data_IF_444721357024
#
_entry.id   IF_444721357024
#
_cell.length_a   1.000
_cell.length_b   1.000
_cell.length_c   1.000
_cell.angle_alpha   90.00
_cell.angle_beta   90.00
_cell.angle_gamma   90.00
#
_symmetry.space_group_name_H-M   'P 1'
#
loop_
_entity.id
_entity.type
_entity.pdbx_description
1 polymer ?
#
# COMPACT_ATOMS: atom_id res chain seq x y z
N UNK A 1 -42.32 -11.63 -45.02
CA UNK A 1 -41.81 -11.34 -43.94
C UNK A 1 -41.76 -12.45 -42.72
N UNK A 2 -40.31 -12.57 -42.39
CA UNK A 2 -39.57 -11.80 -41.08
C UNK A 2 -38.37 -11.72 -41.16
N UNK A 3 -37.84 -10.53 -40.84
CA UNK A 3 -35.85 -10.36 -40.46
C UNK A 3 -35.99 -10.56 -38.75
N UNK A 4 -35.24 -11.14 -38.58
CA UNK A 4 -34.51 -11.47 -37.66
C UNK A 4 -33.53 -10.66 -36.89
N UNK A 5 -33.86 -9.48 -35.78
CA UNK A 5 -32.56 -8.63 -35.93
C UNK A 5 -31.98 -9.94 -34.52
N UNK A 6 -30.50 -9.38 -34.95
CA UNK A 6 -29.69 -10.15 -33.60
C UNK A 6 -29.20 -8.85 -33.34
N UNK A 7 -29.49 -8.98 -31.93
CA UNK A 7 -28.79 -7.92 -30.77
C UNK A 7 -27.63 -8.81 -30.45
N UNK A 8 -26.49 -7.93 -30.66
CA UNK A 8 -25.34 -7.86 -29.87
C UNK A 8 -25.09 -7.56 -28.50
N UNK A 9 -25.05 -8.31 -27.33
CA UNK A 9 -25.10 -7.81 -26.10
C UNK A 9 -23.28 -7.73 -25.96
N UNK A 10 -22.58 -6.09 -25.99
CA UNK A 10 -21.69 -6.01 -25.40
C UNK A 10 -21.71 -5.89 -23.62
N UNK A 11 -21.49 -6.64 -23.51
CA UNK A 11 -21.32 -6.85 -21.67
C UNK A 11 -19.72 -6.25 -21.76
N UNK A 12 -19.91 -4.85 -21.01
CA UNK A 12 -19.00 -4.03 -20.60
C UNK A 12 -18.99 -5.04 -19.66
N UNK A 13 -18.08 -5.11 -19.65
CA UNK A 13 -16.40 -5.60 -18.41
C UNK A 13 -16.30 -4.36 -17.67
N UNK A 14 -16.98 -3.71 -16.62
CA UNK A 14 -16.09 -2.94 -15.76
C UNK A 14 -15.09 -3.71 -14.69
N UNK A 15 -14.00 -2.60 -15.20
CA UNK A 15 -12.65 -3.44 -14.22
C UNK A 15 -12.82 -3.02 -12.82
N UNK A 16 -13.56 -4.47 -12.37
CA UNK A 16 -13.32 -4.60 -10.35
C UNK A 16 -12.70 -3.73 -9.79
N UNK A 17 -12.89 -2.93 -9.04
CA UNK A 17 -11.94 -1.84 -8.17
C UNK A 17 -10.81 -2.91 -7.69
N UNK A 18 -9.70 -2.74 -8.40
CA UNK A 18 -8.84 -3.54 -7.09
C UNK A 18 -8.51 -3.32 -5.77
N UNK A 19 -8.52 -4.63 -5.41
CA UNK A 19 -8.45 -4.57 -3.49
C UNK A 19 -7.10 -4.73 -3.35
N UNK A 20 -6.86 -4.26 -2.48
CA UNK A 20 -5.33 -4.13 -2.17
C UNK A 20 -5.43 -4.79 -0.67
N UNK A 21 -4.41 -5.38 0.15
CA UNK A 21 -4.55 -5.85 1.47
C UNK A 21 -5.48 -5.11 2.47
N UNK A 22 -5.98 -6.30 3.05
CA UNK A 22 -6.71 -5.20 4.11
C UNK A 22 -6.18 -4.64 5.20
N UNK A 23 -6.40 -3.67 6.08
CA UNK A 23 -5.94 -3.37 7.16
C UNK A 23 -6.54 -3.58 8.24
N UNK A 24 -7.14 -5.19 8.45
CA UNK A 24 -8.14 -5.63 9.27
C UNK A 24 -9.41 -4.07 9.67
N UNK A 25 -9.81 -3.35 8.61
CA UNK A 25 -11.03 -2.74 8.49
C UNK A 25 -10.61 -1.46 9.35
N UNK A 26 -9.26 -1.28 9.74
CA UNK A 26 -8.74 0.43 10.24
C UNK A 26 -9.06 0.70 8.77
N UNK A 27 -8.50 2.26 9.58
CA UNK A 27 -8.67 3.42 8.15
C UNK A 27 -7.85 4.55 8.84
N UNK A 28 -7.20 5.52 7.59
CA UNK A 28 -6.26 6.43 8.16
C UNK A 28 -7.43 7.71 8.96
N UNK A 29 -6.79 8.25 10.32
CA UNK A 29 -8.06 9.40 10.85
C UNK A 29 -8.73 8.66 12.07
N UNK A 30 -9.15 6.96 11.90
CA UNK A 30 -9.82 6.73 13.08
C UNK A 30 -8.89 6.80 14.19
N UNK A 31 -9.49 6.86 15.46
CA UNK A 31 -8.98 5.84 16.69
C UNK A 31 -8.51 5.21 17.18
N UNK A 32 -7.33 5.32 17.96
CA UNK A 32 -6.93 4.30 18.68
C UNK A 32 -7.60 3.16 19.21
N UNK A 33 -9.58 3.43 19.51
CA UNK A 33 -10.10 2.58 20.01
C UNK A 33 -10.49 1.70 18.99
N UNK A 34 -10.57 2.27 17.90
CA UNK A 34 -10.42 0.79 16.67
C UNK A 34 -9.59 -0.25 16.93
N UNK A 35 -8.29 0.04 17.68
CA UNK A 35 -7.62 -1.84 17.72
C UNK A 35 -8.73 -2.60 18.80
N UNK A 36 -9.59 -2.47 19.27
CA UNK A 36 -10.07 -3.44 19.61
C UNK A 36 -10.47 -4.48 19.11
N UNK A 37 -10.72 -4.31 17.67
CA UNK A 37 -10.98 -5.74 17.13
C UNK A 37 -9.78 -6.73 16.73
N UNK A 38 -8.75 -6.32 16.91
CA UNK A 38 -7.27 -6.66 16.20
C UNK A 38 -6.73 -7.63 17.46
N UNK A 39 -7.22 -7.58 18.75
CA UNK A 39 -6.45 -8.54 19.92
C UNK A 39 -5.10 -8.04 20.04
N UNK A 40 -4.51 -8.55 21.46
CA UNK A 40 -3.29 -7.61 21.90
C UNK A 40 -2.17 -7.81 20.84
N UNK A 41 -1.41 -6.65 21.37
CA UNK A 41 -0.41 -6.45 19.63
C UNK A 41 0.63 -6.88 20.78
N UNK A 42 1.20 -7.51 19.70
CA UNK A 42 2.88 -8.08 19.96
C UNK A 42 3.81 -6.89 20.63
N UNK A 43 4.23 -5.34 19.56
CA UNK A 43 5.02 -4.40 20.67
C UNK A 43 4.10 -3.14 20.68
N UNK A 44 3.97 -2.35 21.49
CA UNK A 44 4.24 -0.85 21.57
C UNK A 44 5.04 0.15 21.51
N UNK A 45 5.33 1.11 20.88
CA UNK A 45 6.40 1.61 21.14
C UNK A 45 6.66 3.29 20.80
N UNK A 46 7.91 4.40 20.79
CA UNK A 46 7.75 5.51 20.39
C UNK A 46 7.94 5.21 18.98
N UNK A 47 7.05 5.62 17.85
CA UNK A 47 7.75 5.87 16.33
C UNK A 47 8.45 7.08 15.93
N UNK A 48 7.94 8.65 16.67
CA UNK A 48 8.60 10.03 16.36
C UNK A 48 8.14 10.24 17.95
N UNK A 49 8.82 11.32 18.51
CA UNK A 49 7.97 12.50 19.55
C UNK A 49 6.95 12.93 18.93
N UNK A 50 5.90 12.10 19.66
CA UNK A 50 4.52 12.68 20.11
C UNK A 50 3.78 11.27 18.80
N UNK A 51 4.49 10.26 19.28
CA UNK A 51 3.98 9.13 17.60
C UNK A 51 3.90 8.05 18.35
N UNK A 52 3.23 6.90 18.39
CA UNK A 52 3.71 6.39 18.72
C UNK A 52 2.85 4.51 17.76
N UNK A 53 3.69 3.80 17.33
CA UNK A 53 3.69 2.55 16.75
C UNK A 53 3.23 1.42 17.55
N UNK A 54 2.65 0.60 17.29
CA UNK A 54 1.93 -0.59 17.92
C UNK A 54 1.95 -1.79 16.61
N UNK A 55 2.34 -2.84 16.83
CA UNK A 55 2.56 -4.15 16.06
C UNK A 55 1.63 -5.03 15.97
N UNK A 56 1.11 -5.74 15.22
CA UNK A 56 0.62 -7.00 15.41
C UNK A 56 0.42 -8.01 14.56
N UNK A 57 0.66 -9.28 14.23
CA UNK A 57 0.60 -10.46 13.67
C UNK A 57 -0.75 -10.55 13.21
N UNK A 58 -0.94 -10.70 11.78
CA UNK A 58 -2.36 -10.74 11.15
C UNK A 58 -2.39 -12.14 10.51
N UNK A 59 -3.44 -13.22 10.30
CA UNK A 59 -3.07 -13.86 9.63
C UNK A 59 -2.60 -13.77 8.45
N UNK A 60 -1.98 -15.72 7.97
CA UNK A 60 -1.15 -15.74 6.98
C UNK A 60 0.22 -15.40 6.91
N UNK A 61 0.58 -14.98 8.49
CA UNK A 61 2.28 -14.38 8.97
C UNK A 61 2.30 -13.27 8.20
N UNK A 62 1.49 -12.50 7.97
CA UNK A 62 1.62 -10.85 8.04
C UNK A 62 1.82 -10.35 9.07
N UNK A 63 1.98 -8.76 9.35
CA UNK A 63 2.31 -8.27 10.08
C UNK A 63 1.34 -6.72 10.00
N UNK A 64 1.18 -6.16 10.84
CA UNK A 64 0.53 -4.81 10.67
C UNK A 64 1.20 -3.95 11.43
N UNK A 65 2.02 -2.58 11.04
CA UNK A 65 1.91 -1.82 12.17
C UNK A 65 1.01 -0.82 12.32
N UNK A 66 0.68 0.09 12.60
CA UNK A 66 -0.20 1.40 12.92
C UNK A 66 0.72 2.04 14.09
N UNK A 67 0.40 3.02 13.67
CA UNK A 67 1.19 4.43 13.92
C UNK A 67 0.22 5.65 14.30
N UNK A 68 -0.16 5.81 15.23
CA UNK A 68 -0.87 6.69 15.97
C UNK A 68 -0.03 8.51 16.02
N UNK A 69 -0.72 9.69 16.32
CA UNK A 69 -0.63 10.59 16.73
C UNK A 69 -0.86 11.00 18.24
N UNK A 70 -0.56 12.08 18.37
CA UNK A 70 -0.62 12.51 20.16
C UNK A 70 -2.25 12.33 21.05
N UNK A 71 -2.97 12.44 19.76
CA UNK A 71 -4.91 12.99 19.69
C UNK A 71 -5.11 11.16 19.50
N UNK A 72 -4.08 10.25 19.61
CA UNK A 72 -4.60 9.11 19.48
C UNK A 72 -5.29 8.70 17.64
N UNK A 73 -4.81 9.43 17.13
CA UNK A 73 -5.62 8.82 15.50
C UNK A 73 -4.46 8.53 14.78
N UNK A 74 -5.12 7.37 13.78
CA UNK A 74 -4.00 6.62 13.40
C UNK A 74 -3.62 7.31 12.13
N UNK A 75 -2.20 7.62 11.38
CA UNK A 75 -1.18 8.37 10.82
C UNK A 75 -0.47 7.70 9.70
N UNK A 76 -0.56 6.67 9.82
CA UNK A 76 0.16 5.67 9.41
C UNK A 76 -0.21 3.96 9.77
N UNK A 77 -0.09 3.31 8.34
CA UNK A 77 -0.27 1.92 8.58
C UNK A 77 0.55 1.37 7.77
N UNK A 78 1.16 0.39 8.01
CA UNK A 78 1.75 -0.38 7.23
C UNK A 78 1.57 -2.40 7.20
N UNK A 79 1.00 -2.65 6.29
CA UNK A 79 0.92 -4.63 6.19
C UNK A 79 2.08 -5.13 5.27
N UNK A 80 2.64 -5.91 5.96
CA UNK A 80 3.89 -6.44 5.48
C UNK A 80 4.37 -7.82 5.21
N UNK A 81 4.82 -8.33 4.78
CA UNK A 81 5.04 -9.73 5.06
C UNK A 81 6.09 -10.24 5.99
N UNK A 82 5.54 -11.02 6.87
CA UNK A 82 6.35 -11.60 7.87
C UNK A 82 7.38 -12.34 7.00
N UNK A 83 9.24 -12.60 8.13
CA UNK A 83 10.30 -13.00 7.61
C UNK A 83 9.65 -14.62 7.40
N UNK A 84 9.27 -14.88 7.51
CA UNK A 84 8.90 -16.33 6.65
C UNK A 84 7.57 -16.84 6.03
N UNK A 85 6.78 -15.80 6.10
CA UNK A 85 5.31 -15.63 5.54
C UNK A 85 5.60 -16.54 3.95
N UNK A 86 4.51 -17.33 4.14
CA UNK A 86 4.30 -17.49 2.39
C UNK A 86 3.71 -16.79 1.63
N UNK A 87 3.46 -16.70 0.18
CA UNK A 87 3.07 -15.64 -0.56
C UNK A 87 1.54 -15.33 -0.68
N UNK A 88 0.83 -14.28 -0.49
CA UNK A 88 -0.56 -14.50 -0.28
C UNK A 88 -1.22 -14.85 -1.08
N UNK A 89 -2.17 -15.64 -1.13
CA UNK A 89 -3.34 -16.19 -1.51
C UNK A 89 -4.78 -15.45 -1.84
N UNK A 90 -5.38 -15.91 -3.07
CA UNK A 90 -6.42 -14.78 -3.52
C UNK A 90 -6.62 -13.96 -4.72
N UNK A 91 -7.67 -13.31 -4.73
CA UNK A 91 -7.42 -11.71 -5.75
C UNK A 91 -7.19 -10.59 -5.49
N UNK A 92 -6.46 -9.84 -6.54
CA UNK A 92 -5.90 -8.63 -5.96
C UNK A 92 -4.47 -8.81 -5.57
N UNK A 93 -4.07 -7.66 -5.04
CA UNK A 93 -2.44 -7.57 -5.16
C UNK A 93 -2.48 -8.86 -4.13
N UNK A 94 -0.76 -9.73 -3.93
CA UNK A 94 -0.22 -10.19 -2.90
C UNK A 94 0.70 -10.26 -2.93
N UNK A 95 1.17 -10.06 -1.79
CA UNK A 95 2.46 -10.31 -0.92
C UNK A 95 3.49 -11.63 -1.20
N UNK A 96 4.53 -11.28 -1.57
CA UNK A 96 5.31 -12.40 -2.46
C UNK A 96 4.84 -12.68 -3.37
N UNK A 97 4.05 -12.26 -4.23
CA UNK A 97 3.44 -12.99 -5.55
C UNK A 97 3.37 -11.51 -6.23
N UNK A 98 3.04 -10.65 -6.18
CA UNK A 98 2.41 -9.63 -6.78
C UNK A 98 3.73 -9.00 -7.25
N UNK A 99 4.01 -8.61 -8.59
CA UNK A 99 5.40 -8.16 -8.73
C UNK A 99 5.32 -6.40 -9.27
N UNK A 100 6.34 -5.87 -9.17
CA UNK A 100 6.08 -4.39 -9.57
C UNK A 100 5.78 -4.05 -11.33
N UNK A 101 6.18 -4.77 -11.83
CA UNK A 101 5.60 -4.30 -13.24
C UNK A 101 3.99 -4.81 -13.46
N UNK A 102 3.26 -5.61 -12.77
CA UNK A 102 2.02 -5.77 -12.77
C UNK A 102 1.10 -4.18 -12.03
N UNK A 103 2.03 -3.64 -11.14
CA UNK A 103 1.47 -2.36 -10.34
C UNK A 103 1.14 -1.67 -11.21
N UNK A 104 3.02 -1.37 -11.94
CA UNK A 104 2.90 -0.07 -12.95
C UNK A 104 1.88 -0.22 -14.09
N UNK A 105 1.69 -1.21 -14.49
CA UNK A 105 0.84 -1.81 -15.70
C UNK A 105 -0.46 -1.36 -15.26
N UNK A 106 -1.46 -1.33 -13.85
CA UNK A 106 -2.49 -1.22 -13.60
C UNK A 106 -2.50 0.46 -12.99
N UNK A 107 -1.33 0.90 -12.20
CA UNK A 107 -1.55 2.03 -12.09
C UNK A 107 -1.51 3.14 -13.31
N UNK A 108 -0.65 2.44 -14.06
CA UNK A 108 -0.40 3.66 -15.55
C UNK A 108 0.96 4.74 -15.37
N UNK A 109 1.52 4.84 -13.70
CA UNK A 109 2.58 5.42 -13.45
C UNK A 109 3.88 5.30 -12.61
N UNK A 110 4.70 5.91 -12.62
CA UNK A 110 6.01 5.59 -11.33
C UNK A 110 5.30 6.28 -10.06
N UNK A 111 3.89 6.99 -9.69
CA UNK A 111 3.60 7.67 -9.39
C UNK A 111 4.41 8.83 -8.24
N UNK A 112 4.47 9.05 -7.08
CA UNK A 112 5.08 10.26 -6.30
C UNK A 112 6.42 9.46 -5.69
N UNK A 113 7.60 10.58 -5.48
CA UNK A 113 8.93 10.06 -4.82
C UNK A 113 9.13 11.39 -4.22
N UNK A 114 9.35 10.90 -2.70
CA UNK A 114 9.71 11.61 -1.32
C UNK A 114 10.93 11.87 -1.74
N UNK A 115 11.31 13.32 -1.53
CA UNK A 115 12.97 13.56 -1.44
C UNK A 115 14.00 12.96 -0.58
N UNK A 116 13.38 12.89 0.65
CA UNK A 116 14.39 12.16 1.80
C UNK A 116 14.32 10.59 1.91
N UNK A 117 13.85 10.05 0.65
CA UNK A 117 13.39 8.31 0.86
C UNK A 117 14.00 7.90 -0.56
N UNK A 118 14.00 8.88 -1.62
CA UNK A 118 13.75 8.57 -2.56
C UNK A 118 13.09 7.52 -3.60
N UNK A 119 13.66 6.61 -4.79
CA UNK A 119 12.37 6.08 -5.29
C UNK A 119 12.59 4.68 -5.02
N UNK A 120 13.60 4.38 -4.17
CA UNK A 120 14.35 3.27 -3.86
C UNK A 120 15.54 3.25 -3.01
N UNK A 121 15.80 1.96 -2.10
CA UNK A 121 16.87 1.83 -1.04
C UNK A 121 17.17 0.63 -1.28
N UNK A 122 18.96 0.77 -0.96
CA UNK A 122 19.68 -0.43 -0.97
C UNK A 122 19.51 -1.25 0.30
N UNK A 123 20.00 -2.39 0.77
CA UNK A 123 19.43 -3.14 2.07
C UNK A 123 20.14 -4.40 1.78
N UNK A 124 21.72 -4.47 1.48
CA UNK A 124 22.65 -5.33 1.79
C UNK A 124 22.27 -6.11 0.20
N UNK A 125 21.63 -7.47 -0.28
CA UNK A 125 21.87 -8.14 -1.48
C UNK A 125 20.36 -7.85 -2.12
N UNK A 126 19.57 -7.10 -1.30
CA UNK A 126 17.90 -6.46 -1.75
C UNK A 126 18.18 -5.10 -2.13
N UNK A 127 17.14 -4.54 -2.52
CA UNK A 127 16.56 -3.44 -2.87
C UNK A 127 14.92 -3.12 -2.92
N UNK A 128 14.95 -2.45 -2.14
CA UNK A 128 13.35 -1.92 -1.90
C UNK A 128 13.05 -1.00 -2.84
N UNK A 129 11.73 -1.03 -3.69
CA UNK A 129 11.39 0.13 -4.65
C UNK A 129 10.38 0.60 -4.38
N UNK A 130 9.94 1.68 -4.51
CA UNK A 130 8.55 2.51 -3.67
C UNK A 130 8.11 3.21 -4.49
N UNK A 131 6.19 2.87 -4.70
CA UNK A 131 5.77 3.80 -5.36
C UNK A 131 4.21 4.43 -4.85
N UNK A 132 4.59 5.11 -4.76
CA UNK A 132 3.41 6.64 -3.70
C UNK A 132 2.18 6.93 -4.55
N UNK A 133 1.14 7.00 -4.08
CA UNK A 133 -0.11 7.65 -5.48
C UNK A 133 -1.20 8.34 -3.86
N UNK A 134 -1.41 9.35 -4.34
CA UNK A 134 -2.60 10.02 -3.54
C UNK A 134 -3.72 8.65 -3.77
N UNK A 135 -4.80 8.55 -3.48
CA UNK A 135 -6.24 8.05 -3.45
C UNK A 135 -7.60 8.73 -3.82
N UNK A 136 -8.04 8.11 -5.04
CA UNK A 136 -9.20 8.97 -5.46
C UNK A 136 -10.26 9.32 -4.34
N UNK A 137 -10.52 10.15 -4.38
CA UNK A 137 -11.83 10.66 -3.26
C UNK A 137 -11.30 10.70 -1.61
N UNK A 138 -10.09 10.62 -1.71
CA UNK A 138 -9.31 10.47 -0.23
C UNK A 138 -8.63 11.60 0.21
N UNK A 139 -8.24 12.50 -0.36
CA UNK A 139 -7.86 13.71 -0.51
C UNK A 139 -6.77 13.88 1.05
N UNK A 140 -5.40 13.85 0.69
CA UNK A 140 -4.27 13.86 1.70
C UNK A 140 -3.87 12.13 2.16
N UNK A 141 -4.21 11.76 1.91
CA UNK A 141 -4.31 10.11 2.31
C UNK A 141 -3.60 9.29 1.05
N UNK A 142 -2.18 8.68 1.61
CA UNK A 142 -1.56 8.28 0.24
C UNK A 142 -1.12 6.75 0.65
N UNK A 143 -1.43 6.03 -0.54
CA UNK A 143 -0.91 4.81 -0.88
C UNK A 143 0.32 4.29 -1.06
N UNK A 144 1.23 3.64 -0.39
CA UNK A 144 2.88 3.37 -1.09
C UNK A 144 2.83 1.87 -0.96
N UNK A 145 3.09 1.30 -2.02
CA UNK A 145 3.72 -0.34 -2.59
C UNK A 145 5.11 -0.02 -2.18
N UNK A 146 5.77 -0.74 -1.66
CA UNK A 146 7.15 -1.65 -1.52
C UNK A 146 7.49 -3.12 -2.30
N UNK A 147 8.35 -2.79 -2.87
CA UNK A 147 8.74 -3.91 -3.89
C UNK A 147 10.18 -4.34 -3.54
N UNK A 148 10.36 -5.52 -3.26
CA UNK A 148 11.77 -6.19 -2.86
C UNK A 148 12.04 -6.86 -3.54
N UNK A 149 13.27 -6.92 -4.81
CA UNK A 149 14.21 -7.56 -5.52
C UNK A 149 15.23 -7.51 -5.30
N UNK A 150 16.38 -8.85 -6.13
CA UNK A 150 18.35 -8.51 -5.90
C UNK A 150 18.12 -7.52 -5.93
N UNK A 151 19.55 -6.96 -5.69
CA UNK A 151 19.90 -5.79 -5.86
C UNK A 151 20.76 -5.95 -7.51
N UNK A 152 20.80 -5.32 -8.24
CA UNK A 152 21.06 -5.13 -9.73
C UNK A 152 20.35 -5.74 -10.85
N UNK A 153 19.31 -6.47 -9.94
CA UNK A 153 18.32 -7.11 -10.88
C UNK A 153 17.58 -6.06 -11.70
N UNK A 154 16.85 -6.94 -12.90
CA UNK A 154 15.65 -5.82 -13.40
C UNK A 154 14.27 -5.51 -12.28
N UNK A 155 13.97 -4.37 -11.86
CA UNK A 155 13.05 -3.87 -11.16
C UNK A 155 11.68 -4.18 -11.38
N UNK A 156 11.54 -4.86 -12.23
CA UNK A 156 10.22 -5.44 -12.86
C UNK A 156 9.82 -6.43 -12.14
N UNK A 157 10.47 -7.42 -11.60
CA UNK A 157 10.16 -9.00 -10.86
C UNK A 157 10.14 -8.25 -9.93
N UNK A 158 10.63 -7.53 -9.17
CA UNK A 158 10.35 -7.36 -7.39
C UNK A 158 9.35 -7.42 -7.46
N UNK A 159 8.99 -7.93 -5.75
CA UNK A 159 7.38 -8.41 -5.38
C UNK A 159 7.14 -7.82 -4.29
N UNK A 160 5.89 -7.79 -4.07
CA UNK A 160 5.24 -6.80 -3.08
C UNK A 160 5.30 -7.25 -1.94
N UNK A 161 6.06 -6.35 -0.72
CA UNK A 161 6.29 -6.51 0.33
C UNK A 161 5.56 -6.17 1.30
N UNK A 162 5.36 -5.03 1.61
CA UNK A 162 4.67 -3.83 2.11
C UNK A 162 3.71 -3.39 1.11
N UNK A 163 2.44 -2.99 2.14
CA UNK A 163 1.35 -1.58 1.42
C UNK A 163 1.35 -0.70 2.52
N UNK A 164 1.53 0.44 2.58
CA UNK A 164 1.38 1.39 3.29
C UNK A 164 0.15 2.35 3.33
N UNK A 165 -0.25 2.52 4.20
CA UNK A 165 -1.20 3.94 4.09
C UNK A 165 -1.18 4.80 4.89
N UNK A 166 -0.96 6.31 4.92
CA UNK A 166 -0.64 7.30 5.52
C UNK A 166 -1.47 8.14 5.37
N UNK A 167 -1.53 9.29 6.22
CA UNK A 167 -1.59 10.84 6.13
C UNK A 167 -0.71 11.31 5.66
N UNK A 168 -0.62 12.52 4.43
CA UNK A 168 0.68 12.76 3.89
C UNK A 168 1.71 13.88 4.49
N UNK A 169 0.90 14.05 5.43
CA UNK A 169 1.69 15.03 6.30
C UNK A 169 2.95 14.38 6.89
N UNK A 170 2.10 13.34 7.46
CA UNK A 170 2.72 12.13 8.48
C UNK A 170 3.87 11.68 7.57
N UNK A 171 3.92 11.45 6.56
CA UNK A 171 4.48 10.73 5.23
C UNK A 171 5.21 11.56 4.74
N UNK A 172 5.35 12.54 4.72
CA UNK A 172 6.55 14.25 4.47
C UNK A 172 7.37 14.02 5.72
N UNK A 173 6.83 13.74 6.66
CA UNK A 173 7.64 14.30 8.41
C UNK A 173 8.86 12.98 8.18
N UNK A 174 8.42 12.13 7.99
CA UNK A 174 9.52 10.78 8.11
C UNK A 174 10.55 10.58 7.00
N UNK A 175 9.54 10.72 5.45
CA UNK A 175 10.37 10.60 4.45
C UNK A 175 11.07 12.02 3.92
N UNK A 176 11.20 12.72 4.57
CA UNK A 176 11.98 14.10 4.53
C UNK A 176 11.61 15.06 3.75
N UNK A 177 9.98 15.33 3.11
CA UNK A 177 9.33 16.41 2.63
C UNK A 177 8.27 15.89 1.90
N UNK A 178 7.67 17.06 0.90
CA UNK A 178 6.14 16.62 0.35
C UNK A 178 6.73 16.14 -0.43
N UNK A 179 5.86 14.89 -1.44
CA UNK A 179 5.92 13.57 -2.37
C UNK A 179 5.97 14.87 -3.61
N UNK A 180 6.76 14.39 -4.51
CA UNK A 180 7.06 14.90 -6.09
C UNK A 180 6.10 13.86 -6.73
N UNK A 181 5.29 14.16 -7.43
CA UNK A 181 4.61 13.10 -8.96
C UNK A 181 5.94 13.32 -9.93
N UNK A 182 5.80 12.22 -10.28
CA UNK A 182 6.41 11.52 -11.74
C UNK A 182 5.64 11.95 -13.10
N UNK A 183 6.15 12.15 -14.21
CA UNK A 183 5.69 12.01 -15.55
C UNK A 183 4.76 11.26 -15.56
N UNK A 184 3.47 11.69 -15.99
CA UNK A 184 1.85 10.83 -16.13
C UNK A 184 1.46 10.30 -15.04
N UNK A 185 1.54 11.20 -13.93
CA UNK A 185 0.94 10.80 -12.24
C UNK A 185 -0.11 11.37 -12.60
N UNK A 186 -1.15 10.08 -11.94
CA UNK A 186 -2.34 10.48 -11.38
C UNK A 186 -2.78 9.90 -10.08
N UNK A 187 -3.83 10.16 -9.65
CA UNK A 187 -4.28 9.30 -8.51
C UNK A 187 -5.06 7.68 -8.88
N UNK A 188 -4.57 7.08 -7.85
CA UNK A 188 -5.78 5.60 -8.53
C UNK A 188 -6.90 5.60 -7.26
N UNK A 189 -7.63 4.82 -8.13
CA UNK A 189 -8.94 4.33 -7.57
C UNK A 189 -8.76 3.05 -7.04
N UNK A 190 -8.24 2.74 -6.20
CA UNK A 190 -7.84 1.35 -5.32
C UNK A 190 -8.62 1.26 -3.48
N UNK A 191 -9.18 0.53 -3.79
CA UNK A 191 -9.60 0.24 -2.13
C UNK A 191 -8.96 -0.35 -1.64
N UNK A 192 -8.90 -0.41 -0.45
CA UNK A 192 -8.27 -1.06 0.82
C UNK A 192 -9.08 -1.23 2.09
#
# INVERSE_FOLDING_TARGET
>A
MSRALAFAACLALAPLPGAAQDFAGLDIGQSAAAFGTLGPPVSAGAANPGYMATLWHQPGGNQLSVTTDSAGRIVYMENFRGPAAPPSVGMGLRFGATTRGEVLALTGSGGMVFPGRGAQVATGAETVHFHTYGLTGRPGVLATFAFVGPSGAPPDGALLDSVILSDASYQSMIWGGPPVPTPGYAEIDMRF
#
